data_IF_625163735367
#
_entry.id   IF_625163735367
#
_cell.length_a   1.000
_cell.length_b   1.000
_cell.length_c   1.000
_cell.angle_alpha   90.00
_cell.angle_beta   90.00
_cell.angle_gamma   90.00
#
_symmetry.space_group_name_H-M   'P 1'
#
loop_
_entity.id
_entity.type
_entity.pdbx_description
1 polymer ?
#
# COMPACT_ATOMS: atom_id res chain seq x y z
N UNK A 1 16.10 42.79 8.75
CA UNK A 1 14.61 42.65 8.62
C UNK A 1 14.47 41.75 7.14
N UNK A 2 14.97 40.62 7.09
CA UNK A 2 13.37 39.52 7.29
C UNK A 2 12.74 40.02 5.89
N UNK A 3 12.82 38.54 5.24
CA UNK A 3 11.90 37.78 4.59
C UNK A 3 12.12 36.02 3.80
N UNK A 4 11.97 35.45 5.25
CA UNK A 4 11.34 34.46 4.78
C UNK A 4 12.25 33.53 3.30
N UNK A 5 13.03 32.30 4.42
CA UNK A 5 12.83 30.86 4.54
C UNK A 5 11.46 30.63 3.86
N UNK A 6 11.61 30.18 2.46
CA UNK A 6 11.16 29.31 1.59
C UNK A 6 11.39 27.94 2.34
N UNK A 7 10.05 27.72 2.83
CA UNK A 7 9.41 26.25 2.87
C UNK A 7 10.01 25.37 1.49
N UNK A 8 10.19 24.04 1.93
CA UNK A 8 9.64 23.05 2.00
C UNK A 8 9.79 21.76 1.78
N UNK A 9 10.39 20.56 2.53
CA UNK A 9 10.58 19.86 2.50
C UNK A 9 9.64 18.55 0.94
N UNK A 10 10.82 18.44 -0.71
CA UNK A 10 9.72 18.02 -1.45
C UNK A 10 10.18 16.32 -1.03
N UNK A 11 9.37 15.62 -0.28
CA UNK A 11 9.75 14.69 0.01
C UNK A 11 9.54 13.02 -1.38
N UNK A 12 11.22 12.84 -1.57
CA UNK A 12 11.26 12.23 -3.06
C UNK A 12 10.22 11.37 -3.06
N UNK A 13 10.01 11.43 -4.54
CA UNK A 13 9.28 10.20 -5.10
C UNK A 13 10.00 8.84 -4.72
N UNK A 14 9.89 8.29 -3.60
CA UNK A 14 10.33 6.98 -3.26
C UNK A 14 9.44 6.14 -4.44
N UNK A 15 10.03 5.10 -5.60
CA UNK A 15 9.67 4.86 -6.28
C UNK A 15 8.75 3.29 -5.90
N UNK A 16 7.63 3.40 -6.04
CA UNK A 16 6.71 2.38 -5.37
C UNK A 16 6.42 0.95 -5.92
N UNK A 17 7.08 0.38 -6.11
CA UNK A 17 6.79 -1.07 -6.11
C UNK A 17 5.30 -1.37 -5.39
N UNK A 18 3.76 -1.28 -5.81
CA UNK A 18 2.64 -0.99 -5.45
C UNK A 18 2.00 -2.63 -6.26
N UNK A 19 2.18 -3.26 -4.70
CA UNK A 19 2.04 -4.70 -5.04
C UNK A 19 0.82 -4.57 -5.37
N UNK A 20 0.70 -5.62 -6.35
CA UNK A 20 -0.81 -5.84 -7.35
C UNK A 20 -1.66 -6.87 -6.01
N UNK A 21 -2.91 -6.75 -6.02
CA UNK A 21 -3.63 -7.87 -5.06
C UNK A 21 -5.01 -8.04 -6.19
N UNK A 22 -5.44 -9.03 -6.04
CA UNK A 22 -6.95 -9.37 -6.69
C UNK A 22 -8.15 -8.85 -5.57
N UNK A 23 -8.39 -7.68 -5.59
CA UNK A 23 -9.90 -7.33 -4.95
C UNK A 23 -11.09 -8.33 -5.05
N UNK A 24 -11.20 -8.98 -4.50
CA UNK A 24 -12.68 -9.99 -4.39
C UNK A 24 -14.12 -8.99 -4.47
N UNK A 25 -14.04 -8.10 -4.45
CA UNK A 25 -15.27 -7.28 -4.26
C UNK A 25 -15.20 -6.48 -5.95
N UNK A 26 -14.36 -6.02 -6.51
CA UNK A 26 -14.22 -5.29 -7.92
C UNK A 26 -14.07 -6.53 -8.66
N UNK A 27 -13.60 -7.67 -8.56
CA UNK A 27 -12.89 -9.05 -9.25
C UNK A 27 -11.40 -8.41 -9.96
N UNK A 28 -10.89 -7.46 -9.50
CA UNK A 28 -9.85 -7.12 -10.65
C UNK A 28 -8.85 -6.85 -9.95
N UNK A 29 -7.48 -7.38 -10.54
CA UNK A 29 -6.56 -6.82 -10.18
C UNK A 29 -6.18 -5.27 -9.68
N UNK A 30 -5.56 -4.54 -8.50
CA UNK A 30 -6.03 -3.24 -8.13
C UNK A 30 -4.25 -3.07 -7.52
N UNK A 31 -3.94 -2.28 -7.88
CA UNK A 31 -2.81 -2.21 -6.54
C UNK A 31 -3.13 -1.36 -5.36
N UNK A 32 -2.03 -2.00 -4.33
CA UNK A 32 -2.84 -2.08 -2.82
C UNK A 32 -2.18 -0.77 -2.84
N UNK A 33 -2.85 0.30 -1.69
CA UNK A 33 -2.41 1.74 -1.09
C UNK A 33 -1.99 0.42 0.17
N UNK A 34 -0.94 1.30 0.99
CA UNK A 34 -0.03 1.02 2.44
C UNK A 34 -0.14 -0.59 2.25
N UNK A 35 0.92 -1.16 1.73
CA UNK A 35 0.99 -2.30 1.71
C UNK A 35 1.83 -2.90 2.53
N UNK A 36 1.07 -3.52 3.23
CA UNK A 36 2.04 -3.97 5.29
C UNK A 36 2.07 -5.58 4.65
N UNK A 37 3.26 -6.07 5.41
CA UNK A 37 3.60 -7.22 5.46
C UNK A 37 2.82 -7.79 6.92
N UNK A 38 1.93 -8.54 6.68
CA UNK A 38 1.55 -9.40 8.26
C UNK A 38 1.16 -10.86 8.14
N UNK A 39 1.90 -11.37 9.33
CA UNK A 39 1.73 -12.79 9.16
C UNK A 39 0.48 -13.21 9.84
N UNK A 40 0.03 -14.18 9.39
CA UNK A 40 -1.37 -14.71 9.47
C UNK A 40 -1.31 -15.38 10.91
N UNK A 41 -2.56 -15.45 11.10
CA UNK A 41 -2.91 -16.52 13.02
C UNK A 41 -2.18 -17.69 12.29
N UNK A 42 -2.33 -18.47 11.09
CA UNK A 42 -1.98 -19.53 10.10
C UNK A 42 -0.18 -19.72 10.10
N UNK A 43 0.58 -18.79 10.61
CA UNK A 43 2.04 -19.26 9.81
C UNK A 43 2.12 -18.76 8.92
N UNK A 44 1.47 -18.15 8.05
CA UNK A 44 1.73 -17.62 6.65
C UNK A 44 2.26 -16.52 6.19
N UNK A 45 2.95 -16.01 5.67
CA UNK A 45 3.44 -14.60 5.34
C UNK A 45 2.33 -14.20 4.28
N UNK A 46 1.67 -13.31 4.11
CA UNK A 46 0.94 -12.29 3.79
C UNK A 46 0.89 -10.60 3.79
N UNK A 47 0.69 -10.06 2.62
CA UNK A 47 0.57 -8.49 2.71
C UNK A 47 -0.81 -8.10 2.73
N UNK A 48 -1.09 -7.18 3.27
CA UNK A 48 -1.82 -6.57 3.88
C UNK A 48 -2.08 -5.02 3.25
N UNK A 49 -3.24 -5.23 2.54
CA UNK A 49 -3.53 -3.34 2.17
C UNK A 49 -5.07 -2.89 1.82
N UNK A 50 -4.91 -1.95 1.57
CA UNK A 50 -6.41 -1.34 0.84
C UNK A 50 -6.23 -1.08 -0.43
N UNK A 51 -7.81 -1.68 -0.79
CA UNK A 51 -8.41 -1.20 -2.27
C UNK A 51 -8.69 0.21 -2.24
N UNK A 52 -8.14 1.09 -3.62
CA UNK A 52 -8.21 2.01 -3.17
C UNK A 52 -9.98 2.48 -4.43
N UNK A 53 -10.15 1.48 -5.18
CA UNK A 53 -11.14 1.26 -5.80
C UNK A 53 -12.66 1.31 -4.84
N UNK A 54 -12.75 0.33 -3.85
CA UNK A 54 -13.93 0.28 -2.76
C UNK A 54 -13.70 0.18 -1.23
N UNK A 55 -12.31 0.81 -0.89
CA UNK A 55 -11.71 0.79 0.16
C UNK A 55 -11.51 -0.51 1.65
N UNK A 56 -11.83 -1.33 0.66
CA UNK A 56 -12.11 -3.08 1.82
C UNK A 56 -10.33 -2.95 1.64
N UNK A 57 -10.35 -3.65 2.73
CA UNK A 57 -9.08 -4.25 3.14
C UNK A 57 -8.54 -5.35 2.45
N UNK A 58 -7.63 -5.55 1.61
CA UNK A 58 -6.91 -6.86 0.44
C UNK A 58 -5.86 -7.17 1.46
N UNK A 59 -6.11 -8.21 1.25
CA UNK A 59 -5.09 -9.36 1.60
C UNK A 59 -4.60 -10.33 0.65
N UNK A 60 -2.68 -10.10 0.37
CA UNK A 60 -2.48 -10.84 -0.93
C UNK A 60 -1.25 -11.85 -0.13
N UNK A 61 -1.90 -12.80 -0.42
CA UNK A 61 -1.55 -14.31 0.47
C UNK A 61 -0.15 -14.75 -0.74
N UNK A 62 0.96 -14.52 -0.88
CA UNK A 62 2.40 -14.73 -1.19
C UNK A 62 3.00 -15.75 -0.35
N UNK A 63 3.56 -16.60 -1.50
CA UNK A 63 4.74 -17.16 -0.76
C UNK A 63 5.80 -16.15 -0.67
N UNK A 64 6.39 -15.85 0.93
CA UNK A 64 7.86 -15.36 0.96
C UNK A 64 8.16 -15.07 0.03
#
# INVERSE_FOLDING_TARGET
MSLLYQHGMNAAPVEREMPQSYCVKCKANIEIKNPQNVTLKNGKPAIKGICPNCGTSVFRIGKA
#
